data_IF_174996296819
#
_entry.id   IF_174996296819
#
_cell.length_a   1.000
_cell.length_b   1.000
_cell.length_c   1.000
_cell.angle_alpha   90.00
_cell.angle_beta   90.00
_cell.angle_gamma   90.00
#
_symmetry.space_group_name_H-M   'P 1'
#
loop_
_entity.id
_entity.type
_entity.pdbx_description
1 polymer ?
#
# COMPACT_ATOMS: atom_id res chain seq x y z
N UNK A 1 56.26 -83.94 9.55
CA UNK A 1 56.70 -82.53 10.01
C UNK A 1 55.95 -81.52 10.08
N UNK A 2 55.80 -80.72 11.25
CA UNK A 2 55.27 -78.90 11.19
C UNK A 2 54.40 -78.91 10.15
N UNK A 3 53.29 -78.22 11.33
CA UNK A 3 52.71 -77.25 11.62
C UNK A 3 52.24 -76.25 11.38
N UNK A 4 50.70 -75.54 11.61
CA UNK A 4 50.74 -74.38 11.68
C UNK A 4 49.93 -73.31 10.26
N UNK A 5 48.83 -72.59 10.29
CA UNK A 5 47.73 -72.08 11.49
C UNK A 5 46.66 -70.91 11.06
N UNK A 6 45.50 -71.85 11.59
CA UNK A 6 44.23 -71.18 11.85
C UNK A 6 43.77 -70.02 11.47
N UNK A 7 41.92 -69.55 11.44
CA UNK A 7 41.26 -68.43 10.84
C UNK A 7 40.61 -67.83 10.11
N UNK A 8 39.28 -68.14 10.41
CA UNK A 8 38.04 -67.64 9.47
C UNK A 8 38.34 -65.80 9.19
N UNK A 9 37.68 -65.69 8.06
CA UNK A 9 36.85 -64.48 8.01
C UNK A 9 35.59 -65.24 6.61
N UNK A 10 34.58 -65.05 6.43
CA UNK A 10 33.30 -63.81 6.88
C UNK A 10 33.78 -62.90 5.86
N UNK A 11 32.73 -62.69 4.63
CA UNK A 11 32.34 -61.53 3.60
C UNK A 11 30.85 -62.12 3.81
N UNK A 12 29.91 -60.86 3.57
CA UNK A 12 28.75 -60.85 3.75
C UNK A 12 27.85 -60.68 2.09
N UNK A 13 27.25 -61.66 2.05
CA UNK A 13 26.08 -61.39 0.83
C UNK A 13 25.18 -60.37 1.34
N UNK A 14 25.41 -59.06 0.58
CA UNK A 14 24.28 -57.80 1.06
C UNK A 14 23.37 -58.02 -0.44
N UNK A 15 21.82 -58.80 0.12
CA UNK A 15 21.32 -58.87 -1.08
C UNK A 15 20.37 -57.30 -0.21
N UNK A 16 20.33 -56.73 -1.69
CA UNK A 16 19.52 -54.99 -2.00
C UNK A 16 17.88 -55.64 -2.41
N UNK A 17 17.41 -55.41 -0.87
CA UNK A 17 15.95 -55.39 -0.58
C UNK A 17 15.70 -53.99 -1.30
N UNK A 18 14.90 -54.18 -2.08
CA UNK A 18 13.97 -52.90 -2.57
C UNK A 18 12.90 -52.58 -1.93
N UNK A 19 12.74 -51.88 -1.12
CA UNK A 19 11.27 -51.04 -0.29
C UNK A 19 11.01 -50.14 -0.85
N UNK A 20 9.46 -50.25 -1.90
CA UNK A 20 9.16 -49.39 -2.01
C UNK A 20 8.01 -48.84 -0.72
N UNK A 21 8.45 -47.76 -0.18
CA UNK A 21 7.68 -46.76 0.37
C UNK A 21 7.17 -46.01 -0.38
N UNK A 22 5.94 -46.56 -0.90
CA UNK A 22 4.45 -45.91 -1.50
C UNK A 22 4.26 -44.58 -0.67
N UNK A 23 5.11 -43.62 -0.73
CA UNK A 23 4.26 -42.16 -0.11
C UNK A 23 2.66 -42.16 -0.44
N UNK A 24 1.20 -42.53 0.62
CA UNK A 24 0.38 -42.73 0.28
C UNK A 24 0.00 -40.95 0.06
N UNK A 25 0.33 -40.23 -0.37
CA UNK A 25 0.07 -38.60 -0.23
C UNK A 25 -1.68 -38.72 0.33
N UNK A 26 -1.95 -38.15 1.62
CA UNK A 26 -3.18 -37.73 2.13
C UNK A 26 -3.50 -37.05 1.49
N UNK A 27 -5.23 -37.01 0.78
CA UNK A 27 -5.74 -36.16 0.30
C UNK A 27 -5.93 -34.94 1.14
N UNK A 28 -4.94 -34.05 1.15
CA UNK A 28 -5.58 -32.60 2.24
C UNK A 28 -6.57 -32.15 1.26
N UNK A 29 -7.34 -32.24 2.46
CA UNK A 29 -8.75 -31.60 2.10
C UNK A 29 -8.72 -30.23 1.97
N UNK A 30 -9.13 -29.78 1.00
CA UNK A 30 -9.07 -27.69 -0.15
C UNK A 30 -9.14 -27.52 1.60
N UNK A 31 -8.57 -26.62 1.88
CA UNK A 31 -8.93 -25.50 3.13
C UNK A 31 -9.89 -24.76 2.39
N UNK A 32 -10.99 -24.33 3.53
CA UNK A 32 -12.11 -23.88 2.56
C UNK A 32 -11.29 -22.08 2.64
N UNK A 33 -11.84 -21.98 0.96
CA UNK A 33 -11.64 -20.91 0.47
C UNK A 33 -11.80 -19.42 1.52
N UNK A 34 -10.29 -19.08 2.31
CA UNK A 34 -9.97 -18.13 2.50
C UNK A 34 -11.04 -16.81 2.39
N UNK A 35 -12.22 -16.69 3.17
CA UNK A 35 -13.06 -15.56 2.90
C UNK A 35 -12.72 -14.22 2.46
N UNK A 36 -12.71 -14.18 1.33
CA UNK A 36 -12.15 -13.10 0.11
C UNK A 36 -12.75 -11.84 0.88
N UNK A 37 -11.67 -11.28 1.36
CA UNK A 37 -11.93 -9.87 1.89
C UNK A 37 -12.96 -9.20 0.62
N UNK A 38 -14.46 -8.79 1.08
CA UNK A 38 -15.25 -8.51 0.16
C UNK A 38 -14.71 -6.73 -0.10
N UNK A 39 -14.00 -5.75 -1.38
CA UNK A 39 -13.54 -4.53 -1.35
C UNK A 39 -15.12 -4.35 -2.07
N UNK A 40 -15.50 -3.03 -1.78
CA UNK A 40 -15.94 -2.28 -3.46
C UNK A 40 -14.61 -1.10 -4.04
N UNK A 41 -14.98 -1.30 -5.65
CA UNK A 41 -13.61 -1.07 -6.14
C UNK A 41 -14.45 0.40 -6.52
N UNK A 42 -13.53 1.22 -6.88
CA UNK A 42 -13.25 2.85 -7.79
C UNK A 42 -13.06 2.64 -8.82
N UNK A 43 -13.10 2.93 -10.06
CA UNK A 43 -12.86 3.06 -11.24
C UNK A 43 -12.31 4.94 -11.29
N UNK A 44 -11.15 5.00 -11.21
CA UNK A 44 -10.66 6.41 -11.12
C UNK A 44 -10.27 7.09 -12.51
N UNK A 45 -10.29 6.65 -13.42
CA UNK A 45 -10.29 6.66 -14.96
C UNK A 45 -8.72 6.87 -15.33
N UNK A 46 -7.58 6.97 -14.44
CA UNK A 46 -6.47 7.68 -14.80
C UNK A 46 -6.74 9.67 -14.90
N UNK A 47 -7.33 9.65 -13.92
CA UNK A 47 -8.02 11.28 -13.55
C UNK A 47 -6.57 11.88 -13.45
N UNK A 48 -6.54 12.97 -13.98
CA UNK A 48 -5.00 13.22 -14.21
C UNK A 48 -5.36 14.61 -13.03
N UNK A 49 -4.70 15.16 -12.18
CA UNK A 49 -4.62 16.49 -11.58
C UNK A 49 -3.36 17.60 -11.72
N UNK A 50 -3.24 18.72 -12.24
CA UNK A 50 -2.28 19.55 -13.12
C UNK A 50 -2.56 20.76 -12.16
N UNK A 51 -1.06 21.38 -11.87
CA UNK A 51 -1.30 22.83 -11.45
C UNK A 51 -2.45 23.37 -12.15
N UNK A 52 -3.26 24.02 -11.74
CA UNK A 52 -4.22 25.03 -11.64
C UNK A 52 -5.39 24.63 -12.83
N UNK A 53 -5.53 23.44 -12.18
CA UNK A 53 -6.64 22.66 -13.10
C UNK A 53 -7.78 22.31 -11.53
N UNK A 54 -9.01 22.18 -11.85
CA UNK A 54 -9.92 21.93 -10.76
C UNK A 54 -9.85 20.41 -10.28
N UNK A 55 -9.62 20.35 -8.72
CA UNK A 55 -9.36 19.11 -7.91
C UNK A 55 -10.23 17.95 -8.61
N UNK A 56 -9.78 16.73 -8.29
CA UNK A 56 -10.61 15.34 -7.91
C UNK A 56 -11.24 15.69 -6.35
N UNK A 57 -12.31 14.64 -6.55
CA UNK A 57 -12.99 14.30 -4.96
C UNK A 57 -13.56 13.07 -5.32
N UNK A 58 -13.69 12.41 -4.54
CA UNK A 58 -14.68 10.52 -4.10
C UNK A 58 -15.32 10.46 -3.27
N UNK A 59 -16.69 10.12 -2.92
CA UNK A 59 -17.63 9.47 -2.28
C UNK A 59 -17.26 8.31 -2.44
N UNK A 60 -16.40 7.46 -1.13
CA UNK A 60 -16.22 6.37 -1.41
C UNK A 60 -16.90 5.59 -0.11
N UNK A 61 -18.07 5.89 0.74
CA UNK A 61 -18.70 5.62 1.71
C UNK A 61 -20.11 5.65 1.15
N UNK A 62 -20.53 6.48 0.43
CA UNK A 62 -22.01 7.00 -0.23
C UNK A 62 -23.02 7.35 0.74
N UNK A 63 -22.34 8.37 1.81
CA UNK A 63 -23.18 9.66 1.81
C UNK A 63 -23.55 10.61 1.44
N UNK A 64 -23.32 10.90 0.48
CA UNK A 64 -23.96 11.76 -0.26
C UNK A 64 -22.33 13.24 -0.42
N UNK A 65 -21.69 12.72 0.62
CA UNK A 65 -20.72 14.01 1.06
C UNK A 65 -19.43 13.35 -0.28
N UNK A 66 -18.13 14.14 -0.06
CA UNK A 66 -16.95 14.35 -1.02
C UNK A 66 -15.64 14.11 0.37
N UNK A 67 -15.56 12.48 0.14
CA UNK A 67 -14.91 12.12 1.81
C UNK A 67 -13.40 12.46 1.35
N UNK A 68 -12.31 12.16 0.07
CA UNK A 68 -11.32 12.23 -0.09
C UNK A 68 -11.33 13.32 -1.28
N UNK A 69 -10.25 14.41 -1.18
CA UNK A 69 -10.00 15.41 -2.08
C UNK A 69 -8.50 15.52 -2.25
N UNK A 70 -8.57 15.69 -3.91
CA UNK A 70 -7.06 15.82 -4.34
C UNK A 70 -7.18 17.22 -5.04
N UNK A 71 -6.11 17.25 -4.71
CA UNK A 71 -5.80 19.38 -5.83
C UNK A 71 -4.53 19.85 -5.48
N UNK A 72 -4.06 21.00 -6.16
CA UNK A 72 -3.66 21.50 -5.83
C UNK A 72 -3.44 22.73 -5.10
N UNK A 73 -2.69 23.84 -4.41
CA UNK A 73 -1.78 24.95 -4.30
C UNK A 73 -0.78 25.87 -4.70
N UNK A 74 -0.93 26.94 -4.89
CA UNK A 74 0.49 27.86 -5.07
C UNK A 74 0.44 28.35 -3.75
N UNK A 75 1.79 28.37 -3.57
CA UNK A 75 2.04 28.60 -1.90
C UNK A 75 3.54 29.35 -2.04
N UNK A 76 3.60 31.08 -2.24
CA UNK A 76 4.86 31.68 -2.08
C UNK A 76 5.47 31.67 -1.00
N UNK A 77 6.67 31.65 -0.65
CA UNK A 77 7.55 32.55 0.33
C UNK A 77 8.59 33.27 -0.20
N UNK A 78 8.14 34.67 0.62
CA UNK A 78 8.65 35.80 -0.49
C UNK A 78 10.48 35.52 0.45
N UNK A 79 10.63 35.69 1.72
CA UNK A 79 11.93 35.84 1.89
C UNK A 79 12.61 34.64 1.37
N UNK A 80 12.14 33.16 1.17
CA UNK A 80 13.56 32.65 0.65
C UNK A 80 13.24 32.49 -1.22
N UNK A 81 12.33 33.21 -1.28
CA UNK A 81 12.09 33.59 -2.94
C UNK A 81 11.55 32.50 -3.74
N UNK A 82 10.80 31.80 -3.14
CA UNK A 82 10.48 30.54 -3.75
C UNK A 82 8.93 30.80 -3.71
N UNK A 83 8.20 29.66 -5.52
CA UNK A 83 7.15 29.57 -5.55
C UNK A 83 6.64 27.99 -5.56
N UNK A 84 5.84 27.06 -4.51
CA UNK A 84 5.82 26.09 -4.60
C UNK A 84 4.45 25.47 -5.07
N UNK A 85 4.44 24.95 -6.00
CA UNK A 85 2.82 23.81 -6.58
C UNK A 85 2.80 22.62 -5.69
N UNK A 86 1.97 22.85 -4.42
CA UNK A 86 1.84 21.52 -3.77
C UNK A 86 0.78 20.67 -4.12
N UNK A 87 1.11 19.42 -4.73
CA UNK A 87 0.12 18.15 -4.96
C UNK A 87 -0.69 18.26 -3.59
N UNK A 88 -1.89 17.71 -3.10
CA UNK A 88 -2.51 17.31 -2.10
C UNK A 88 -3.28 16.59 -1.76
N UNK A 89 -3.52 15.84 -0.97
CA UNK A 89 -4.69 14.93 -0.32
C UNK A 89 -5.29 15.39 0.91
N UNK A 90 -6.79 15.60 0.83
CA UNK A 90 -7.52 15.88 2.01
C UNK A 90 -8.67 15.53 2.36
N UNK A 91 -8.90 14.92 3.59
CA UNK A 91 -10.62 14.11 4.40
C UNK A 91 -11.41 15.01 4.65
N UNK A 92 -12.53 14.80 4.93
CA UNK A 92 -13.80 15.31 5.36
C UNK A 92 -14.03 14.70 6.50
N UNK A 93 -15.22 14.66 7.52
CA UNK A 93 -15.22 14.49 8.56
C UNK A 93 -15.50 13.05 8.64
N UNK A 94 -15.27 12.24 9.70
CA UNK A 94 -15.35 10.89 9.43
C UNK A 94 -14.29 10.32 8.56
N UNK A 95 -13.34 10.79 7.96
CA UNK A 95 -11.95 9.90 7.11
C UNK A 95 -11.11 10.59 7.46
N UNK A 96 -10.14 9.49 7.66
CA UNK A 96 -8.43 9.59 8.43
C UNK A 96 -7.84 8.73 7.16
N UNK A 97 -6.44 9.68 7.71
CA UNK A 97 -4.91 9.58 6.96
C UNK A 97 -4.32 9.23 8.04
N UNK A 98 -3.68 8.12 8.03
CA UNK A 98 -2.49 7.66 9.28
C UNK A 98 -1.33 8.48 8.77
N UNK A 99 -1.15 9.49 9.54
CA UNK A 99 -0.56 10.96 9.50
C UNK A 99 0.66 10.62 10.55
N UNK A 100 2.22 10.55 10.16
CA UNK A 100 2.92 10.74 11.31
C UNK A 100 3.57 12.27 12.01
N UNK A 101 4.74 12.38 12.63
CA UNK A 101 5.01 13.59 13.56
C UNK A 101 5.73 14.50 12.28
N UNK A 102 5.92 14.23 11.24
CA UNK A 102 6.65 14.50 9.82
C UNK A 102 5.22 15.46 9.14
N UNK A 103 4.33 15.21 9.17
CA UNK A 103 3.20 16.14 8.56
C UNK A 103 2.64 14.69 7.29
N UNK A 104 2.96 13.57 7.29
CA UNK A 104 3.23 12.77 6.39
C UNK A 104 2.15 11.44 6.00
N UNK A 105 1.99 10.70 5.24
CA UNK A 105 1.19 9.61 5.14
C UNK A 105 1.99 8.07 4.49
N UNK A 106 2.39 7.37 4.49
CA UNK A 106 3.48 6.46 4.20
C UNK A 106 2.66 6.20 2.62
N UNK A 107 3.75 5.42 1.63
CA UNK A 107 4.02 5.09 0.51
C UNK A 107 4.04 3.84 0.61
N UNK A 108 2.49 2.90 0.44
CA UNK A 108 2.45 1.83 0.43
C UNK A 108 2.69 1.09 -1.00
N UNK A 109 2.96 -0.19 -0.83
CA UNK A 109 2.92 -1.12 -2.27
C UNK A 109 2.30 -1.92 -2.56
N UNK A 110 1.67 -2.27 -3.44
CA UNK A 110 0.90 -3.23 -3.77
C UNK A 110 1.08 -4.61 -2.61
N UNK A 111 0.35 -4.89 -1.95
CA UNK A 111 0.13 -6.09 -1.10
C UNK A 111 0.28 -5.77 0.35
N UNK A 112 0.66 -4.03 0.56
CA UNK A 112 1.18 -3.89 2.29
C UNK A 112 -0.05 -4.17 2.79
N UNK A 113 -0.22 -4.43 4.12
CA UNK A 113 -0.94 -4.36 5.29
C UNK A 113 -1.39 -3.14 5.78
N UNK A 114 -2.81 -2.59 5.20
CA UNK A 114 -3.74 -1.29 5.87
C UNK A 114 -4.32 -2.08 7.31
N UNK A 115 -3.33 -1.66 8.46
CA UNK A 115 -3.80 -2.03 9.82
C UNK A 115 -4.75 -0.92 10.45
N UNK A 116 -5.64 -1.24 11.72
CA UNK A 116 -6.81 -0.82 12.28
C UNK A 116 -6.24 0.25 12.77
N UNK A 117 -5.27 0.40 13.52
CA UNK A 117 -4.79 1.53 15.01
C UNK A 117 -3.73 2.22 14.61
N UNK A 118 -2.18 1.60 14.71
CA UNK A 118 -1.16 2.37 14.20
C UNK A 118 -1.00 1.29 12.88
N UNK A 119 0.11 1.95 11.95
CA UNK A 119 0.24 1.97 10.99
C UNK A 119 2.13 2.23 10.94
N UNK A 120 2.95 1.27 11.39
CA UNK A 120 4.37 1.65 11.91
C UNK A 120 4.64 3.22 12.41
N UNK A 121 4.00 3.64 13.50
CA UNK A 121 4.02 4.83 13.39
C UNK A 121 3.54 6.16 13.27
N UNK A 122 2.54 5.50 12.36
CA UNK A 122 1.73 6.71 11.64
C UNK A 122 0.15 6.27 12.42
N UNK A 123 -0.83 7.68 12.51
CA UNK A 123 -2.17 7.53 13.54
C UNK A 123 -3.09 7.88 12.94
N UNK A 124 -4.26 7.71 12.76
CA UNK A 124 -5.13 7.74 12.17
C UNK A 124 -6.20 9.54 12.61
N UNK A 125 -5.76 10.33 11.53
CA UNK A 125 -6.44 11.64 11.73
C UNK A 125 -7.74 11.85 10.98
N UNK A 126 -8.62 12.34 11.32
CA UNK A 126 -9.87 12.86 10.78
C UNK A 126 -9.35 14.36 10.14
N UNK A 127 -9.93 15.02 9.10
CA UNK A 127 -9.64 16.25 9.06
C UNK A 127 -8.30 16.73 8.18
N UNK A 128 -7.65 15.80 8.06
CA UNK A 128 -6.36 15.74 7.33
C UNK A 128 -6.00 16.57 6.11
N UNK A 129 -5.17 17.48 5.70
CA UNK A 129 -5.00 18.05 4.58
C UNK A 129 -3.01 17.67 4.62
N UNK A 130 -2.58 16.72 3.39
CA UNK A 130 -1.19 16.09 3.45
C UNK A 130 -0.57 17.04 2.02
N UNK A 131 0.53 17.28 2.06
CA UNK A 131 1.51 17.75 0.94
C UNK A 131 2.10 16.01 0.55
N UNK A 132 1.38 15.97 -0.59
CA UNK A 132 1.90 14.42 -1.67
C UNK A 132 3.41 14.74 -1.89
N UNK A 133 3.56 15.52 -2.74
CA UNK A 133 4.66 16.24 -3.63
C UNK A 133 4.35 17.58 -3.96
N UNK A 134 5.70 18.49 -4.07
CA UNK A 134 5.73 19.61 -4.78
C UNK A 134 6.20 19.74 -5.36
N UNK A 135 6.56 20.72 -6.05
CA UNK A 135 7.21 21.22 -7.04
C UNK A 135 7.75 23.04 -6.66
N UNK A 136 9.05 23.29 -6.34
CA UNK A 136 9.90 23.90 -6.02
C UNK A 136 10.02 24.92 -7.21
N UNK A 137 9.66 26.02 -7.01
CA UNK A 137 10.17 27.21 -8.19
C UNK A 137 11.05 28.43 -7.66
N UNK A 138 12.36 28.57 -8.03
CA UNK A 138 13.48 29.40 -7.20
C UNK A 138 13.85 30.19 -8.34
N UNK A 139 13.49 31.45 -7.60
CA UNK A 139 14.29 32.74 -8.72
C UNK A 139 15.50 32.76 -8.93
N UNK A 140 16.58 31.93 -8.22
CA UNK A 140 17.89 31.51 -8.65
C UNK A 140 18.39 30.36 -8.95
N UNK A 141 17.68 29.27 -8.80
CA UNK A 141 18.16 27.99 -9.16
C UNK A 141 16.90 26.98 -9.79
N UNK A 142 17.49 26.13 -10.63
CA UNK A 142 16.87 25.43 -11.14
C UNK A 142 15.32 24.89 -10.77
N UNK A 143 13.88 24.96 -11.08
CA UNK A 143 13.39 24.29 -10.89
C UNK A 143 13.23 22.65 -10.26
N UNK A 144 12.91 22.35 -9.01
CA UNK A 144 12.84 21.16 -8.14
C UNK A 144 11.96 20.28 -7.78
N UNK A 145 11.98 18.95 -7.54
CA UNK A 145 10.46 18.49 -7.08
C UNK A 145 10.64 17.53 -5.42
N UNK A 146 10.22 17.55 -4.50
CA UNK A 146 10.08 17.69 -3.28
C UNK A 146 9.33 16.67 -3.04
N UNK A 147 9.14 16.19 -1.71
CA UNK A 147 8.14 15.43 -0.99
C UNK A 147 7.97 13.83 -1.15
N UNK A 148 7.71 12.88 -0.41
CA UNK A 148 7.59 11.90 -0.61
C UNK A 148 7.20 10.68 -1.10
N UNK A 149 5.80 11.22 -1.97
CA UNK A 149 5.72 10.81 -3.13
C UNK A 149 6.09 10.88 -4.23
N UNK A 150 7.00 11.76 -4.66
CA UNK A 150 7.62 12.09 -6.05
C UNK A 150 7.86 11.05 -7.30
N UNK A 151 8.54 9.88 -6.12
CA UNK A 151 8.52 8.94 -7.31
C UNK A 151 7.54 7.81 -7.14
N UNK A 152 6.47 8.01 -6.52
CA UNK A 152 5.38 7.67 -6.98
C UNK A 152 4.96 6.80 -8.09
N UNK A 153 4.94 5.25 -8.20
CA UNK A 153 4.39 4.52 -9.67
C UNK A 153 3.47 3.28 -9.07
N UNK A 154 2.42 3.51 -9.60
CA UNK A 154 1.12 3.00 -8.81
C UNK A 154 1.77 2.23 -7.08
N UNK A 155 1.90 3.34 -6.26
CA UNK A 155 1.94 2.98 -4.59
C UNK A 155 0.31 3.83 -4.51
N UNK A 156 0.12 3.51 -3.15
CA UNK A 156 -1.26 3.16 -2.46
C UNK A 156 -1.68 4.05 -1.17
N UNK A 157 -2.31 5.28 -1.46
CA UNK A 157 -2.64 5.78 -0.01
C UNK A 157 -3.80 5.23 0.62
N UNK A 158 -2.83 4.89 2.28
CA UNK A 158 -4.64 4.03 2.89
C UNK A 158 -5.22 4.96 3.24
N UNK A 159 -6.38 4.62 3.60
CA UNK A 159 -7.47 5.99 4.35
C UNK A 159 -8.15 5.08 4.91
N UNK A 160 -9.33 5.28 6.04
CA UNK A 160 -10.06 4.71 6.81
C UNK A 160 -11.24 5.34 6.75
N UNK A 161 -12.40 5.11 6.52
CA UNK A 161 -13.68 5.96 7.13
C UNK A 161 -14.55 5.38 8.60
N UNK A 162 -14.61 6.06 9.29
CA UNK A 162 -15.70 5.90 10.40
C UNK A 162 -17.24 5.90 10.35
N UNK A 163 -17.94 5.03 10.48
CA UNK A 163 -19.33 5.26 10.60
C UNK A 163 -19.60 4.68 12.08
N UNK A 164 -20.00 5.58 13.01
CA UNK A 164 -20.40 5.01 14.49
C UNK A 164 -19.19 4.60 14.91
N UNK A 165 -18.95 3.70 15.38
CA UNK A 165 -18.19 2.64 16.84
C UNK A 165 -17.10 1.73 15.33
N UNK A 166 -17.68 1.77 14.18
CA UNK A 166 -17.10 0.91 12.87
C UNK A 166 -15.90 1.65 12.10
N UNK A 167 -15.01 1.01 11.82
CA UNK A 167 -14.06 1.40 10.98
C UNK A 167 -14.04 0.36 9.41
N UNK A 168 -14.02 1.13 8.08
CA UNK A 168 -13.36 0.71 7.42
C UNK A 168 -11.95 0.99 6.66
N UNK A 169 -11.23 0.37 6.23
CA UNK A 169 -9.81 0.47 5.73
C UNK A 169 -10.39 0.37 4.17
N UNK A 170 -9.55 1.47 3.33
CA UNK A 170 -9.37 1.60 2.04
C UNK A 170 -8.19 1.43 1.50
N UNK A 171 -8.18 2.26 0.27
CA UNK A 171 -6.80 2.72 -0.30
C UNK A 171 -7.04 3.18 -1.28
N UNK A 172 -6.53 4.57 -2.29
CA UNK A 172 -6.28 5.00 -3.30
C UNK A 172 -5.08 4.74 -3.95
N UNK A 173 -5.32 4.12 -5.55
CA UNK A 173 -3.69 4.14 -6.17
C UNK A 173 -3.73 5.18 -7.08
N UNK A 174 -1.94 5.68 -6.79
CA UNK A 174 -1.76 6.86 -7.39
C UNK A 174 -0.30 7.00 -8.28
N UNK A 175 -0.36 7.82 -9.19
CA UNK A 175 1.30 7.56 -9.32
C UNK A 175 1.84 9.61 -10.20
N UNK A 176 2.73 9.52 -9.71
CA UNK A 176 3.21 11.06 -10.31
C UNK A 176 4.41 11.06 -11.34
N UNK A 177 3.77 11.91 -12.26
CA UNK A 177 4.38 12.12 -13.26
C UNK A 177 4.99 13.53 -13.39
N UNK A 178 6.24 13.47 -12.70
CA UNK A 178 7.11 14.64 -12.66
C UNK A 178 7.52 15.34 -14.06
N UNK A 179 7.87 14.58 -14.88
CA UNK A 179 7.85 15.19 -16.26
C UNK A 179 6.76 15.49 -17.15
N UNK A 180 5.27 15.44 -16.63
CA UNK A 180 4.41 16.34 -17.01
C UNK A 180 3.26 16.93 -16.15
N UNK A 181 4.20 17.12 -14.55
CA UNK A 181 3.87 17.92 -13.59
C UNK A 181 2.78 17.63 -13.24
N UNK A 182 2.65 16.19 -13.43
CA UNK A 182 1.10 15.75 -12.84
C UNK A 182 0.64 14.50 -11.42
N UNK A 183 0.04 14.54 -11.30
CA UNK A 183 -0.87 13.53 -10.09
C UNK A 183 -2.15 12.51 -10.99
N UNK A 184 -1.61 11.21 -11.06
CA UNK A 184 -2.45 10.29 -11.83
C UNK A 184 -3.19 9.37 -10.56
N UNK A 185 -4.63 9.67 -10.62
CA UNK A 185 -5.58 9.11 -10.08
C UNK A 185 -6.31 8.12 -10.87
N UNK A 186 -5.55 6.21 -10.36
CA UNK A 186 -5.81 5.34 -11.17
C UNK A 186 -7.08 4.44 -10.51
N UNK A 187 -7.25 3.97 -9.34
CA UNK A 187 -8.56 3.85 -8.95
C UNK A 187 -8.15 3.86 -6.97
N UNK A 188 -9.40 3.73 -6.62
CA UNK A 188 -9.62 3.02 -5.10
C UNK A 188 -10.48 2.11 -4.72
N UNK A 189 -10.40 1.52 -3.70
CA UNK A 189 -10.88 0.60 -2.75
C UNK A 189 -11.11 0.83 -1.49
N UNK A 190 -12.12 0.24 -0.90
CA UNK A 190 -12.87 -0.06 0.65
C UNK A 190 -13.50 -1.15 0.66
N UNK A 191 -12.92 -1.39 2.53
CA UNK A 191 -13.78 -3.36 2.87
C UNK A 191 -15.70 -2.61 2.81
N UNK A 192 -15.92 -3.88 2.16
CA UNK A 192 -17.43 -3.94 2.78
C UNK A 192 -17.56 -4.23 3.93
N UNK A 193 -16.90 -5.34 5.13
CA UNK A 193 -16.84 -5.58 5.84
C UNK A 193 -15.88 -4.56 7.35
N UNK A 194 -16.19 -4.53 8.51
CA UNK A 194 -15.80 -3.54 9.32
C UNK A 194 -14.95 -4.09 10.15
N UNK A 195 -14.21 -3.36 10.56
CA UNK A 195 -12.94 -3.74 11.29
C UNK A 195 -11.50 -4.66 11.05
N UNK A 196 -11.69 -4.35 9.27
CA UNK A 196 -10.73 -5.67 8.72
C UNK A 196 -9.24 -5.33 8.56
N UNK A 197 -8.54 -5.56 8.44
CA UNK A 197 -7.09 -5.77 8.05
C UNK A 197 -6.97 -5.86 6.45
N UNK A 198 -6.90 -4.61 5.55
CA UNK A 198 -7.44 -5.40 4.25
C UNK A 198 -5.40 -4.39 3.70
N UNK A 199 -5.44 -5.32 2.82
CA UNK A 199 -4.17 -5.13 1.41
C UNK A 199 -4.54 -4.81 0.31
N UNK A 200 -3.24 -3.30 0.46
CA UNK A 200 -3.07 -2.52 -0.86
C UNK A 200 -3.01 -3.23 -1.83
N UNK A 201 -4.08 -3.10 -2.84
CA UNK A 201 -3.93 -2.71 -4.51
C UNK A 201 -4.21 -4.18 -4.59
N UNK A 202 -5.12 -5.32 -3.69
CA UNK A 202 -5.26 -6.06 -3.79
C UNK A 202 -7.12 -6.15 -4.23
#
# INVERSE_FOLDING_TARGET
MKNFVIKSSLVIVFGTLLIFISCRKEDVKPLPPEDQLEMEYFDLSNKEIKAFTPGFSVDVNHDGRRDIKFGTLLVGDPIEQVDNVQFFISTDIGVCLPVNNNESIPVLSKGDSILLDDLNGYQWFELSSIVLVQKVISYNNPDSWDGLWKDANHKFIPFQVKNADKRYNGWVEISVDISNEKLILHKAAISTAADQIVCAGK
#
